data_IF_831009104069
#
_entry.id   IF_831009104069
#
_cell.length_a   1.000
_cell.length_b   1.000
_cell.length_c   1.000
_cell.angle_alpha   90.00
_cell.angle_beta   90.00
_cell.angle_gamma   90.00
#
_symmetry.space_group_name_H-M   'P 1'
#
loop_
_entity.id
_entity.type
_entity.pdbx_description
1 polymer ?
#
# COMPACT_ATOMS: atom_id res chain seq x y z
N UNK A 1 -12.23 9.45 -3.80
CA UNK A 1 -11.52 8.21 -4.78
C UNK A 1 -12.30 7.29 -4.36
N UNK A 2 -13.03 6.12 -5.50
CA UNK A 2 -13.28 4.99 -5.19
C UNK A 2 -12.59 3.98 -4.45
N UNK A 3 -12.75 2.99 -3.46
CA UNK A 3 -12.23 2.41 -2.67
C UNK A 3 -10.95 1.10 -3.95
N UNK A 4 -12.15 0.78 -4.72
CA UNK A 4 -11.37 -0.25 -5.76
C UNK A 4 -10.30 0.39 -6.70
N UNK A 5 -10.34 2.00 -6.90
CA UNK A 5 -9.55 2.69 -7.79
C UNK A 5 -8.06 3.07 -6.65
N UNK A 6 -8.05 3.25 -5.36
CA UNK A 6 -7.26 2.97 -3.80
C UNK A 6 -6.34 2.38 -3.97
N UNK A 7 -7.34 1.15 -4.09
CA UNK A 7 -6.72 -0.41 -3.95
C UNK A 7 -5.47 -0.44 -4.91
N UNK A 8 -6.17 -0.47 -6.46
CA UNK A 8 -5.35 -0.66 -7.21
C UNK A 8 -4.11 0.15 -7.39
N UNK A 9 -4.59 1.42 -6.94
CA UNK A 9 -3.37 2.67 -7.43
C UNK A 9 -2.34 2.21 -6.61
N UNK A 10 -2.40 1.81 -5.32
CA UNK A 10 -1.44 1.21 -4.28
C UNK A 10 -0.87 -0.24 -4.61
N UNK A 11 -1.92 -0.90 -4.58
CA UNK A 11 -0.92 -2.62 -5.35
C UNK A 11 -0.46 -2.52 -6.05
N UNK A 12 -0.48 -1.43 -7.49
CA UNK A 12 0.26 -1.44 -8.67
C UNK A 12 1.79 -1.17 -8.53
N UNK A 13 1.83 0.40 -7.15
CA UNK A 13 2.65 0.96 -6.51
C UNK A 13 3.64 -0.19 -5.83
N UNK A 14 3.15 -1.11 -5.21
CA UNK A 14 3.38 -1.87 -3.93
C UNK A 14 4.61 -3.22 -5.45
N UNK A 15 3.70 -3.21 -6.30
CA UNK A 15 4.07 -4.34 -7.36
C UNK A 15 5.72 -3.82 -8.02
N UNK A 16 5.31 -2.36 -8.28
CA UNK A 16 6.81 -2.17 -8.93
C UNK A 16 8.14 -2.27 -8.08
N UNK A 17 8.04 -1.93 -6.49
CA UNK A 17 8.71 -2.43 -5.30
C UNK A 17 9.08 -3.88 -5.08
N UNK A 18 8.06 -4.21 -5.59
CA UNK A 18 8.12 -6.36 -5.37
C UNK A 18 7.29 -6.31 -6.18
N UNK A 19 8.10 -6.84 -7.27
CA UNK A 19 8.27 -7.13 -8.48
C UNK A 19 8.37 -9.05 -8.50
N UNK A 20 8.44 -9.65 -7.10
CA UNK A 20 7.86 -10.91 -7.02
C UNK A 20 7.19 -11.35 -6.02
N UNK A 21 6.54 -10.37 -5.47
CA UNK A 21 5.09 -10.98 -4.36
C UNK A 21 4.02 -10.82 -5.88
N UNK A 22 3.23 -11.84 -5.38
CA UNK A 22 1.85 -12.33 -5.95
C UNK A 22 0.92 -10.94 -6.44
N UNK A 23 0.57 -10.11 -7.39
CA UNK A 23 -0.77 -9.31 -7.43
C UNK A 23 -1.49 -9.31 -6.60
N UNK A 24 -2.12 -10.34 -6.60
CA UNK A 24 -3.01 -11.21 -5.64
C UNK A 24 -3.06 -10.51 -3.90
N UNK A 25 -1.72 -10.97 -3.41
CA UNK A 25 -1.21 -10.86 -2.22
C UNK A 25 -1.08 -9.42 -1.93
N UNK A 26 -1.17 -8.75 -3.33
CA UNK A 26 -0.63 -7.18 -2.69
C UNK A 26 -2.04 -6.00 -3.09
N UNK A 27 -3.20 -6.84 -3.63
CA UNK A 27 -4.88 -6.66 -3.17
C UNK A 27 -4.82 -7.01 -2.09
N UNK A 28 -5.11 -7.69 -1.66
CA UNK A 28 -5.25 -8.23 0.14
C UNK A 28 -4.48 -6.88 1.00
N UNK A 29 -2.92 -6.66 0.91
CA UNK A 29 -1.99 -5.81 1.48
C UNK A 29 -3.19 -4.38 1.45
N UNK A 30 -3.08 -4.19 -0.25
CA UNK A 30 -3.86 -2.87 -0.42
C UNK A 30 -5.15 -2.73 0.31
N UNK A 31 -5.95 -3.54 0.29
CA UNK A 31 -7.41 -4.13 1.14
C UNK A 31 -7.15 -3.89 2.58
N UNK A 32 -6.01 -3.79 3.14
CA UNK A 32 -5.43 -3.99 4.71
C UNK A 32 -5.31 -2.13 5.19
N UNK A 33 -4.50 -1.68 4.03
CA UNK A 33 -4.15 -0.78 3.99
C UNK A 33 -5.25 0.16 4.23
N UNK A 34 -6.19 0.34 3.08
CA UNK A 34 -7.04 1.02 3.22
C UNK A 34 -8.04 0.82 4.49
N UNK A 35 -7.91 -0.49 5.39
CA UNK A 35 -8.58 -0.21 7.01
C UNK A 35 -7.94 0.60 7.49
N UNK A 36 -6.74 0.97 7.59
CA UNK A 36 -5.98 1.77 8.12
C UNK A 36 -6.55 3.09 7.92
N UNK A 37 -7.17 3.66 9.01
CA UNK A 37 -7.79 5.19 9.03
C UNK A 37 -6.84 6.40 8.42
N UNK A 38 -5.37 6.10 8.89
CA UNK A 38 -4.68 7.25 8.75
C UNK A 38 -3.80 7.20 7.31
N UNK A 39 -3.65 5.66 6.54
CA UNK A 39 -2.98 5.51 5.81
C UNK A 39 -4.19 6.32 4.24
N UNK A 40 -5.60 5.48 5.00
CA UNK A 40 -6.87 6.32 3.98
C UNK A 40 -7.38 7.77 3.80
N UNK A 41 -6.55 8.34 4.76
CA UNK A 41 -6.39 9.50 4.55
C UNK A 41 -5.43 10.34 3.87
N UNK A 42 -4.96 9.60 3.14
CA UNK A 42 -3.34 9.78 2.34
C UNK A 42 -3.60 9.60 0.93
N UNK A 43 -3.11 10.20 -0.10
CA UNK A 43 -3.05 9.37 -1.56
C UNK A 43 -2.31 7.67 -0.99
N UNK A 44 -3.18 7.57 -2.46
CA UNK A 44 -2.61 5.32 -2.54
C UNK A 44 -1.02 5.55 -2.35
N UNK A 45 -0.51 6.45 -3.63
CA UNK A 45 0.93 6.70 -3.43
C UNK A 45 2.02 6.90 -1.77
N UNK A 46 1.18 8.04 -1.58
CA UNK A 46 1.92 8.49 -0.25
C UNK A 46 1.65 7.16 0.78
N UNK A 47 0.69 6.61 1.12
CA UNK A 47 0.02 5.55 1.82
C UNK A 47 1.13 4.22 1.71
N UNK A 48 1.40 4.00 0.31
CA UNK A 48 2.24 2.94 -0.45
C UNK A 48 3.22 3.34 0.42
N UNK A 49 3.81 4.49 0.52
CA UNK A 49 5.46 4.85 0.75
C UNK A 49 5.61 4.99 2.09
N UNK A 50 4.72 5.37 2.96
CA UNK A 50 4.80 5.26 4.45
C UNK A 50 4.50 3.79 4.96
N UNK A 51 3.62 3.02 4.33
CA UNK A 51 3.93 1.72 4.62
C UNK A 51 5.16 0.89 4.30
N UNK A 52 5.53 1.50 3.66
CA UNK A 52 7.17 0.70 2.94
C UNK A 52 8.06 1.18 3.61
N UNK A 53 8.41 2.09 4.76
CA UNK A 53 8.92 2.87 5.30
C UNK A 53 9.08 1.66 6.58
N UNK A 54 10.70 1.34 6.45
CA UNK A 54 11.55 0.28 7.11
C UNK A 54 10.66 0.63 8.64
N UNK A 55 9.91 -0.25 9.39
CA UNK A 55 10.13 0.06 10.50
C UNK A 55 11.54 -0.43 11.29
N UNK A 56 12.56 0.27 11.24
CA UNK A 56 13.62 -0.17 11.52
C UNK A 56 13.75 0.73 13.00
N UNK A 57 14.25 0.06 14.21
CA UNK A 57 14.34 0.86 15.27
C UNK A 57 15.70 1.46 14.99
N UNK A 58 16.09 2.81 15.00
CA UNK A 58 17.03 3.67 14.88
C UNK A 58 17.61 3.15 16.27
N UNK A 59 18.98 2.55 15.72
CA UNK A 59 19.82 1.66 16.79
C UNK A 59 20.60 2.82 16.95
#
# INVERSE_FOLDING_TARGET
>A
MEREIWIAVCAHRLQRQWRTVDPDQLDEVAEDLWRNKRLREMAPEDASVEWLEPIAPRR
#
